data_IF_344919275433
#
_entry.id   IF_344919275433
#
_cell.length_a   1.000
_cell.length_b   1.000
_cell.length_c   1.000
_cell.angle_alpha   90.00
_cell.angle_beta   90.00
_cell.angle_gamma   90.00
#
_symmetry.space_group_name_H-M   'P 1'
#
loop_
_entity.id
_entity.type
_entity.pdbx_description
1 polymer ?
#
# COMPACT_ATOMS: atom_id res chain seq x y z
N UNK A 1 16.15 -74.95 -5.34
CA UNK A 1 16.11 -74.24 -6.82
C UNK A 1 14.82 -73.36 -6.61
N UNK A 2 14.75 -72.15 -6.09
CA UNK A 2 16.10 -71.07 -6.25
C UNK A 2 16.00 -70.77 -7.52
N UNK A 3 15.55 -69.40 -7.64
CA UNK A 3 15.37 -68.40 -8.73
C UNK A 3 14.95 -67.04 -8.66
N UNK A 4 15.74 -66.43 -7.76
CA UNK A 4 15.46 -64.94 -7.59
C UNK A 4 16.00 -64.05 -8.70
N UNK A 5 15.06 -62.68 -8.95
CA UNK A 5 15.16 -61.57 -9.78
C UNK A 5 13.98 -60.71 -10.19
N UNK A 6 13.86 -59.61 -9.83
CA UNK A 6 14.54 -58.69 -8.89
C UNK A 6 13.98 -57.26 -10.35
N UNK A 7 13.55 -56.53 -9.72
CA UNK A 7 13.55 -55.19 -10.09
C UNK A 7 12.06 -55.00 -10.91
N UNK A 8 11.20 -53.50 -10.21
CA UNK A 8 11.75 -52.18 -9.53
C UNK A 8 10.27 -51.39 -9.99
N UNK A 9 10.27 -50.56 -8.83
CA UNK A 9 9.22 -49.77 -8.73
C UNK A 9 8.72 -48.91 -9.80
N UNK A 10 7.14 -48.67 -10.14
CA UNK A 10 6.34 -48.01 -10.84
C UNK A 10 5.83 -47.04 -9.95
N UNK A 11 6.74 -46.24 -9.39
CA UNK A 11 5.94 -45.04 -8.83
C UNK A 11 4.96 -44.16 -9.35
N UNK A 12 3.69 -44.46 -9.72
CA UNK A 12 2.66 -43.51 -10.15
C UNK A 12 3.32 -41.66 -10.03
N UNK A 13 4.08 -41.09 -10.62
CA UNK A 13 4.49 -39.82 -10.99
C UNK A 13 2.86 -39.23 -11.02
N UNK A 14 2.34 -38.74 -10.15
CA UNK A 14 1.13 -37.91 -9.71
C UNK A 14 1.74 -36.73 -10.13
N UNK A 15 1.35 -36.07 -11.18
CA UNK A 15 1.72 -35.34 -12.06
C UNK A 15 1.55 -33.46 -10.68
N UNK A 16 2.32 -33.07 -9.51
CA UNK A 16 1.99 -31.61 -9.15
C UNK A 16 1.99 -30.75 -10.16
N UNK A 17 0.51 -30.21 -10.15
CA UNK A 17 0.48 -29.31 -11.09
C UNK A 17 1.47 -28.04 -10.55
N UNK A 18 2.71 -28.19 -11.88
CA UNK A 18 3.58 -26.99 -11.61
C UNK A 18 2.75 -25.71 -11.44
N UNK A 19 3.13 -25.20 -10.08
CA UNK A 19 2.52 -23.52 -10.27
C UNK A 19 3.65 -22.94 -11.22
N UNK A 20 3.53 -22.38 -12.63
CA UNK A 20 3.76 -22.09 -13.20
C UNK A 20 3.50 -20.55 -12.45
N UNK A 21 4.80 -20.15 -11.89
CA UNK A 21 5.14 -18.90 -11.78
C UNK A 21 5.38 -18.19 -12.78
N UNK A 22 4.58 -17.78 -13.83
CA UNK A 22 4.46 -16.90 -14.55
C UNK A 22 5.07 -15.83 -13.95
N UNK A 23 5.51 -15.02 -13.75
CA UNK A 23 5.38 -13.83 -12.97
C UNK A 23 4.58 -12.85 -13.87
N UNK A 24 3.42 -12.39 -13.82
CA UNK A 24 2.64 -11.50 -13.93
C UNK A 24 3.25 -10.25 -14.04
N UNK A 25 3.35 -9.47 -15.48
CA UNK A 25 3.77 -8.20 -15.48
C UNK A 25 3.11 -7.46 -14.38
N UNK A 26 4.29 -6.25 -14.13
CA UNK A 26 4.00 -5.46 -12.27
C UNK A 26 2.77 -4.61 -12.84
N UNK A 27 2.68 -4.08 -13.64
CA UNK A 27 1.15 -3.45 -14.42
C UNK A 27 -0.58 -4.89 -13.68
N UNK A 28 -0.03 -5.72 -14.47
CA UNK A 28 -1.36 -6.45 -14.30
C UNK A 28 -1.52 -6.87 -12.74
N UNK A 29 -0.63 -7.34 -12.30
CA UNK A 29 -0.37 -7.26 -10.58
C UNK A 29 -1.00 -5.72 -10.03
N UNK A 30 -0.73 -5.15 -10.38
CA UNK A 30 -0.88 -3.71 -9.32
C UNK A 30 -2.69 -3.41 -10.19
N UNK A 31 -3.17 -3.83 -11.32
CA UNK A 31 -4.31 -3.42 -11.68
C UNK A 31 -5.42 -4.18 -11.37
N UNK A 32 -4.63 -5.35 -11.13
CA UNK A 32 -5.62 -6.34 -10.26
C UNK A 32 -6.39 -6.42 -8.28
N UNK A 33 -5.32 -5.72 -7.85
CA UNK A 33 -5.05 -5.84 -6.89
C UNK A 33 -5.79 -4.06 -6.35
N UNK A 34 -5.79 -3.65 -7.32
CA UNK A 34 -6.49 -2.29 -7.24
C UNK A 34 -8.12 -2.55 -7.62
N UNK A 35 -8.26 -3.17 -8.54
CA UNK A 35 -9.90 -3.97 -8.92
C UNK A 35 -10.47 -4.40 -7.87
N UNK A 36 -9.79 -5.41 -7.49
CA UNK A 36 -10.17 -6.49 -6.32
C UNK A 36 -10.52 -5.64 -4.94
N UNK A 37 -10.20 -4.62 -4.99
CA UNK A 37 -10.40 -3.75 -3.85
C UNK A 37 -10.28 -4.28 -2.12
N UNK A 38 -9.22 -4.86 -1.80
CA UNK A 38 -8.85 -5.54 -0.86
C UNK A 38 -9.79 -4.93 0.62
N UNK A 39 -9.90 -3.74 0.59
CA UNK A 39 -10.65 -2.78 1.74
C UNK A 39 -12.18 -3.11 1.76
N UNK A 40 -12.98 -3.09 0.54
CA UNK A 40 -13.98 -3.51 -0.19
C UNK A 40 -14.51 -4.98 0.45
N UNK A 41 -13.65 -5.83 -0.05
CA UNK A 41 -13.61 -6.82 -0.23
C UNK A 41 -13.58 -7.67 2.08
N UNK A 42 -12.55 -6.76 2.58
CA UNK A 42 -12.47 -6.75 3.70
C UNK A 42 -13.66 -7.03 4.53
N UNK A 43 -14.18 -5.77 4.21
CA UNK A 43 -15.43 -4.65 4.58
C UNK A 43 -16.91 -5.88 4.81
N UNK A 44 -16.66 -6.57 3.69
CA UNK A 44 -18.09 -7.36 3.20
C UNK A 44 -17.57 -8.70 4.12
N UNK A 45 -16.54 -9.65 3.98
CA UNK A 45 -16.03 -10.53 4.86
C UNK A 45 -16.31 -10.28 6.46
N UNK A 46 -15.93 -9.07 6.99
CA UNK A 46 -16.41 -8.53 8.52
C UNK A 46 -17.87 -8.52 8.48
N UNK A 47 -18.50 -8.15 7.90
CA UNK A 47 -20.40 -8.53 7.80
C UNK A 47 -20.62 -10.01 7.72
N UNK A 48 -19.88 -10.57 6.88
CA UNK A 48 -20.27 -11.94 6.76
C UNK A 48 -20.10 -12.57 8.05
N UNK A 49 -18.64 -12.34 8.97
CA UNK A 49 -18.27 -12.96 9.86
C UNK A 49 -19.50 -12.86 11.20
N UNK A 50 -19.46 -11.02 11.24
CA UNK A 50 -20.72 -11.03 12.15
C UNK A 50 -22.20 -11.77 11.65
N UNK A 51 -22.35 -11.62 11.20
CA UNK A 51 -23.61 -12.92 10.72
C UNK A 51 -23.02 -14.10 10.77
N UNK A 52 -22.74 -15.03 10.63
CA UNK A 52 -21.98 -15.99 11.18
C UNK A 52 -22.07 -16.24 12.68
N UNK A 53 -21.69 -15.33 13.18
CA UNK A 53 -21.91 -15.39 14.72
C UNK A 53 -23.20 -15.74 14.91
N UNK A 54 -23.80 -14.66 14.70
CA UNK A 54 -25.32 -13.90 15.07
C UNK A 54 -25.94 -15.70 14.77
N UNK A 55 -25.88 -16.05 13.64
CA UNK A 55 -26.27 -17.20 13.76
C UNK A 55 -25.51 -18.65 13.92
N UNK A 56 -24.88 -18.80 14.71
CA UNK A 56 -24.00 -19.34 15.71
C UNK A 56 -25.11 -19.60 16.74
N UNK A 57 -25.35 -17.97 17.40
CA UNK A 57 -25.88 -17.97 18.79
C UNK A 57 -27.07 -18.25 18.86
N UNK A 58 -27.82 -17.94 17.58
CA UNK A 58 -29.13 -18.19 17.37
C UNK A 58 -29.32 -19.69 17.12
N UNK A 59 -28.44 -20.46 16.70
CA UNK A 59 -29.01 -22.16 16.57
C UNK A 59 -28.72 -22.93 17.91
N UNK A 60 -27.60 -21.94 18.66
CA UNK A 60 -27.77 -22.78 19.89
C UNK A 60 -28.84 -22.32 20.31
N UNK A 61 -29.53 -21.02 20.51
CA UNK A 61 -30.58 -20.35 21.39
C UNK A 61 -31.65 -21.51 21.13
N UNK A 62 -32.08 -22.01 19.97
CA UNK A 62 -33.11 -22.68 19.13
C UNK A 62 -33.02 -23.82 19.73
N UNK A 63 -32.31 -24.85 19.35
CA UNK A 63 -31.14 -25.94 20.00
C UNK A 63 -31.73 -26.45 21.30
N UNK A 64 -31.24 -25.57 22.14
CA UNK A 64 -31.97 -24.96 23.53
C UNK A 64 -33.31 -25.13 23.92
N UNK A 65 -34.22 -24.08 22.79
CA UNK A 65 -35.44 -24.19 23.82
C UNK A 65 -35.99 -25.68 22.93
N UNK A 66 -35.69 -26.68 21.77
CA UNK A 66 -36.25 -27.59 21.12
C UNK A 66 -36.10 -28.48 21.81
N UNK A 67 -35.20 -28.78 22.57
CA UNK A 67 -34.45 -29.96 23.39
C UNK A 67 -35.76 -29.63 24.82
N UNK A 68 -35.94 -28.55 25.29
CA UNK A 68 -36.72 -28.20 26.41
C UNK A 68 -38.29 -28.53 26.10
N UNK A 69 -38.62 -27.95 24.93
CA UNK A 69 -39.86 -28.53 24.51
C UNK A 69 -39.96 -29.77 24.07
N UNK A 70 -39.65 -30.29 23.45
CA UNK A 70 -39.19 -31.91 23.44
C UNK A 70 -39.17 -32.89 24.98
N UNK A 71 -38.54 -32.41 25.67
CA UNK A 71 -38.36 -32.49 27.00
C UNK A 71 -39.67 -32.74 27.88
N UNK A 72 -40.53 -31.38 27.92
CA UNK A 72 -41.42 -31.30 28.22
C UNK A 72 -42.54 -31.81 27.42
N UNK A 73 -42.72 -32.01 26.51
CA UNK A 73 -43.95 -32.86 25.63
C UNK A 73 -43.77 -34.23 25.65
N UNK A 74 -42.53 -34.90 26.68
CA UNK A 74 -42.50 -36.01 26.83
C UNK A 74 -43.08 -36.03 28.14
N UNK A 75 -43.15 -35.19 29.06
CA UNK A 75 -43.73 -35.11 30.53
C UNK A 75 -45.56 -34.71 30.24
N UNK A 76 -45.56 -34.24 29.32
CA UNK A 76 -47.20 -33.35 29.33
C UNK A 76 -47.94 -35.22 29.00
N UNK A 77 -49.53 -35.24 29.55
CA UNK A 77 -50.33 -36.27 29.34
C UNK A 77 -50.34 -36.64 27.98
N UNK A 78 -51.19 -37.99 27.72
CA UNK A 78 -50.83 -38.28 26.59
C UNK A 78 -52.63 -37.46 25.77
N UNK A 79 -53.27 -37.13 26.95
CA UNK A 79 -54.75 -36.05 26.13
C UNK A 79 -54.08 -34.99 25.58
N UNK A 80 -52.98 -34.31 26.45
CA UNK A 80 -52.69 -32.70 25.41
C UNK A 80 -51.37 -33.26 24.78
N UNK A 81 -50.82 -34.27 24.92
CA UNK A 81 -49.58 -34.42 23.67
C UNK A 81 -50.03 -34.36 22.56
N UNK A 82 -51.22 -34.45 21.38
CA UNK A 82 -51.77 -34.37 20.59
C UNK A 82 -52.22 -32.81 20.51
N UNK A 83 -52.41 -31.55 21.18
CA UNK A 83 -52.38 -30.20 21.19
C UNK A 83 -50.94 -30.04 20.79
N UNK A 84 -49.76 -30.38 21.62
CA UNK A 84 -48.42 -29.77 21.33
C UNK A 84 -47.90 -30.28 20.24
N UNK A 85 -48.04 -31.45 20.12
CA UNK A 85 -47.40 -32.42 18.86
C UNK A 85 -47.24 -31.07 17.62
N UNK A 86 -47.85 -30.63 17.20
CA UNK A 86 -48.09 -29.75 15.91
C UNK A 86 -47.00 -28.69 15.94
N UNK A 87 -47.05 -27.50 17.03
CA UNK A 87 -45.76 -26.69 17.12
C UNK A 87 -44.58 -27.44 17.62
N UNK A 88 -44.21 -28.58 17.97
CA UNK A 88 -43.14 -29.28 18.35
C UNK A 88 -42.63 -29.61 17.08
N UNK A 89 -43.33 -29.98 15.99
CA UNK A 89 -42.60 -30.44 14.57
C UNK A 89 -42.52 -29.27 13.55
N UNK A 90 -43.42 -28.11 13.64
CA UNK A 90 -42.83 -26.87 13.49
C UNK A 90 -41.44 -25.91 14.19
N UNK A 91 -41.38 -26.25 15.29
CA UNK A 91 -40.18 -26.24 15.43
C UNK A 91 -38.73 -26.34 15.33
N UNK A 92 -38.93 -27.70 14.77
CA UNK A 92 -37.85 -28.87 14.37
C UNK A 92 -37.97 -28.31 12.79
N UNK A 93 -39.28 -28.44 12.22
CA UNK A 93 -39.33 -27.99 10.33
C UNK A 93 -38.34 -26.96 10.76
N UNK A 94 -38.56 -25.63 11.25
CA UNK A 94 -37.92 -24.01 11.63
C UNK A 94 -36.52 -24.35 11.55
N UNK A 95 -36.37 -25.22 12.57
CA UNK A 95 -34.52 -25.35 12.73
C UNK A 95 -33.58 -26.01 11.97
N UNK A 96 -34.20 -27.07 10.77
CA UNK A 96 -33.86 -27.62 10.10
C UNK A 96 -33.96 -27.01 8.42
N UNK A 97 -34.81 -26.02 8.40
CA UNK A 97 -34.62 -24.91 7.41
C UNK A 97 -33.72 -24.11 7.78
N UNK A 98 -33.40 -23.57 9.13
CA UNK A 98 -32.35 -22.27 9.13
C UNK A 98 -30.80 -22.49 9.01
N UNK A 99 -30.96 -24.16 9.35
CA UNK A 99 -30.00 -25.02 9.37
C UNK A 99 -28.95 -24.72 7.65
N UNK A 100 -30.17 -25.36 7.03
CA UNK A 100 -29.92 -25.46 5.89
C UNK A 100 -29.63 -23.74 5.26
N UNK A 101 -30.48 -22.61 5.67
CA UNK A 101 -30.44 -21.31 5.01
C UNK A 101 -28.85 -21.18 5.46
N UNK A 102 -28.19 -21.49 6.49
CA UNK A 102 -26.95 -20.73 7.29
C UNK A 102 -25.83 -21.65 6.64
N UNK A 103 -26.01 -22.98 6.54
CA UNK A 103 -24.95 -23.75 5.84
C UNK A 103 -24.76 -23.00 3.97
N UNK A 104 -25.64 -22.88 3.77
CA UNK A 104 -25.62 -22.27 2.20
C UNK A 104 -24.83 -20.58 2.21
N UNK A 105 -25.46 -20.11 3.29
CA UNK A 105 -25.03 -18.69 3.58
C UNK A 105 -23.10 -18.74 3.55
N UNK A 106 -23.00 -19.40 4.59
CA UNK A 106 -21.82 -19.99 4.67
C UNK A 106 -20.63 -20.57 3.73
N UNK A 107 -21.01 -21.04 2.91
CA UNK A 107 -20.89 -22.23 1.49
C UNK A 107 -20.73 -20.62 0.57
N UNK A 108 -21.28 -20.29 0.23
CA UNK A 108 -21.70 -19.12 -0.84
C UNK A 108 -20.44 -17.51 -0.06
N UNK A 109 -20.51 -17.64 0.61
CA UNK A 109 -19.56 -16.41 1.96
C UNK A 109 -17.59 -17.41 1.28
N UNK A 110 -17.72 -17.91 1.40
CA UNK A 110 -16.34 -18.49 1.44
C UNK A 110 -15.87 -19.09 -0.32
N UNK A 111 -16.99 -19.57 -0.72
CA UNK A 111 -16.65 -19.61 -2.46
C UNK A 111 -16.82 -18.13 -3.18
N UNK A 112 -17.09 -17.06 -2.83
CA UNK A 112 -16.93 -15.93 -3.32
C UNK A 112 -15.32 -15.35 -3.39
N UNK A 113 -15.13 -15.83 -2.42
CA UNK A 113 -13.38 -14.92 -1.85
C UNK A 113 -12.96 -16.09 -2.63
N UNK A 114 -12.96 -17.40 -2.53
CA UNK A 114 -11.84 -18.47 -2.56
C UNK A 114 -11.71 -18.23 -4.25
N UNK A 115 -13.21 -18.07 -5.20
CA UNK A 115 -12.88 -17.81 -6.36
C UNK A 115 -12.45 -16.39 -6.81
N UNK A 116 -12.62 -15.34 -6.54
CA UNK A 116 -11.74 -14.03 -6.53
C UNK A 116 -10.34 -13.94 -6.65
N UNK A 117 -10.13 -14.64 -4.79
CA UNK A 117 -8.20 -15.12 -5.04
C UNK A 117 -7.73 -16.17 -5.88
N UNK A 118 -8.13 -17.18 -6.24
CA UNK A 118 -7.93 -18.51 -7.26
C UNK A 118 -7.62 -17.48 -8.76
N UNK A 119 -8.10 -16.50 -8.71
CA UNK A 119 -7.58 -15.88 -10.04
C UNK A 119 -6.45 -14.77 -9.65
N UNK A 120 -6.31 -14.14 -8.39
CA UNK A 120 -5.69 -13.26 -7.80
C UNK A 120 -4.09 -13.55 -8.38
N UNK A 121 -3.01 -12.62 -8.97
CA UNK A 121 -1.88 -12.95 -9.81
C UNK A 121 -0.83 -12.81 -7.93
N UNK A 122 0.37 -13.25 -8.03
CA UNK A 122 0.73 -13.23 -6.56
C UNK A 122 1.99 -12.18 -6.06
N UNK A 123 1.20 -11.51 -5.49
CA UNK A 123 1.84 -9.96 -5.23
C UNK A 123 3.44 -9.89 -4.55
N UNK A 124 3.79 -10.93 -4.10
CA UNK A 124 5.02 -11.45 -3.79
C UNK A 124 6.10 -11.30 -4.62
N UNK A 125 6.32 -11.65 -5.87
CA UNK A 125 7.08 -11.42 -6.91
C UNK A 125 7.40 -10.16 -7.30
N UNK A 126 6.69 -9.46 -7.31
CA UNK A 126 6.95 -7.92 -7.86
C UNK A 126 6.96 -6.89 -6.43
N UNK A 127 6.59 -7.49 -5.54
CA UNK A 127 6.93 -6.65 -4.24
C UNK A 127 8.25 -6.83 -3.48
N UNK A 128 8.94 -7.86 -3.97
CA UNK A 128 10.36 -8.03 -3.61
C UNK A 128 11.10 -7.85 -4.76
N UNK A 129 10.47 -8.06 -5.66
CA UNK A 129 11.43 -7.05 -6.92
C UNK A 129 11.67 -5.65 -6.92
N UNK A 130 10.63 -5.34 -6.28
CA UNK A 130 10.71 -3.44 -6.39
C UNK A 130 11.74 -3.57 -5.28
N UNK A 131 11.39 -4.24 -3.89
CA UNK A 131 11.99 -3.94 -2.98
C UNK A 131 13.57 -4.31 -2.72
N UNK A 132 14.10 -5.31 -3.55
CA UNK A 132 15.43 -5.51 -4.08
C UNK A 132 15.89 -4.35 -5.27
N UNK A 133 15.00 -4.31 -6.41
CA UNK A 133 15.71 -3.01 -7.08
C UNK A 133 15.61 -1.71 -6.20
N UNK A 134 14.87 -1.00 -4.88
CA UNK A 134 15.05 0.38 -4.26
C UNK A 134 15.95 0.27 -3.55
N UNK A 135 16.60 -1.35 -3.07
CA UNK A 135 17.82 -1.34 -2.20
C UNK A 135 19.11 -1.25 -2.82
N UNK A 136 19.21 -1.68 -3.82
CA UNK A 136 20.13 -1.85 -5.05
C UNK A 136 20.49 -0.65 -5.33
N UNK A 137 19.49 0.72 -5.79
CA UNK A 137 19.34 1.64 -6.02
C UNK A 137 20.33 3.09 -5.23
N UNK A 138 19.90 2.64 -3.67
CA UNK A 138 20.26 2.79 -2.45
C UNK A 138 21.54 2.25 -2.13
N UNK A 139 22.06 1.28 -2.36
CA UNK A 139 23.93 0.55 -1.92
C UNK A 139 24.52 0.84 -3.54
N UNK A 140 24.11 1.03 -4.57
CA UNK A 140 24.81 0.79 -5.76
C UNK A 140 25.65 1.79 -6.29
N UNK A 141 26.54 2.49 -6.42
CA UNK A 141 26.49 3.21 -7.47
C UNK A 141 26.19 2.95 -8.51
N UNK A 142 25.73 4.25 -9.34
CA UNK A 142 24.99 4.29 -10.55
C UNK A 142 25.78 4.51 -11.75
N UNK A 143 25.94 3.48 -12.23
CA UNK A 143 27.27 2.75 -13.43
C UNK A 143 27.12 4.12 -14.52
N UNK A 144 26.22 5.04 -14.82
CA UNK A 144 26.44 6.45 -15.42
C UNK A 144 27.49 7.13 -14.38
N UNK A 145 26.86 7.32 -13.81
CA UNK A 145 27.95 8.78 -12.62
C UNK A 145 28.69 8.06 -11.44
N UNK A 146 28.92 6.93 -11.42
CA UNK A 146 29.73 6.38 -10.01
C UNK A 146 29.21 6.74 -8.41
N UNK A 147 28.45 7.01 -8.75
CA UNK A 147 27.79 7.50 -7.04
C UNK A 147 26.75 6.97 -6.79
N UNK A 148 26.67 6.50 -5.33
CA UNK A 148 25.36 5.65 -5.13
C UNK A 148 24.58 6.93 -4.57
N UNK A 149 22.99 6.17 -4.48
CA UNK A 149 21.53 7.77 -4.26
C UNK A 149 22.31 8.67 -3.13
N UNK A 150 22.89 7.89 -1.98
CA UNK A 150 23.56 8.87 -0.84
C UNK A 150 24.32 10.08 -1.35
N UNK A 151 25.37 9.83 -2.66
CA UNK A 151 26.70 10.23 -2.09
C UNK A 151 26.17 11.45 -3.11
N UNK A 152 25.06 10.88 -3.89
CA UNK A 152 24.60 12.17 -5.02
C UNK A 152 23.49 13.19 -4.53
N UNK A 153 22.97 12.64 -3.18
CA UNK A 153 22.84 13.66 -2.44
C UNK A 153 23.63 14.35 -1.36
N UNK A 154 23.96 13.95 -0.76
CA UNK A 154 24.99 14.75 -0.42
C UNK A 154 26.09 15.92 -1.71
N UNK A 155 26.37 15.44 -2.51
CA UNK A 155 26.57 16.29 -3.76
C UNK A 155 25.87 17.10 -4.14
N UNK A 156 24.58 16.97 -4.26
CA UNK A 156 23.86 17.76 -4.64
C UNK A 156 23.82 19.11 -4.04
N UNK A 157 23.32 19.03 -2.56
CA UNK A 157 23.63 19.73 -1.41
C UNK A 157 24.75 20.32 -1.50
N UNK A 158 26.23 20.09 -1.50
CA UNK A 158 27.05 20.86 -1.88
C UNK A 158 27.27 21.65 -2.64
N UNK A 159 27.17 21.30 -3.92
CA UNK A 159 26.78 22.31 -5.54
C UNK A 159 25.43 23.40 -4.81
N UNK A 160 24.59 23.10 -4.47
CA UNK A 160 22.87 23.55 -3.83
C UNK A 160 24.20 25.17 -2.94
N UNK A 161 24.88 24.39 -1.93
CA UNK A 161 25.36 25.41 -1.13
C UNK A 161 26.68 26.27 -1.86
N UNK A 162 27.18 25.49 -2.58
CA UNK A 162 28.51 26.61 -3.29
C UNK A 162 27.73 27.13 -4.54
N UNK A 163 26.65 27.03 -4.97
CA UNK A 163 25.77 27.95 -5.73
C UNK A 163 25.29 28.97 -5.31
N UNK A 164 24.56 28.94 -3.75
CA UNK A 164 23.96 30.17 -3.07
C UNK A 164 25.36 31.09 -2.48
N UNK A 165 26.32 30.21 -2.20
CA UNK A 165 27.46 31.29 -1.91
C UNK A 165 27.69 32.58 -3.51
N UNK A 166 27.71 31.84 -4.43
CA UNK A 166 28.38 32.34 -5.39
C UNK A 166 27.08 33.63 -5.97
N UNK A 167 26.07 33.32 -5.90
CA UNK A 167 24.77 34.31 -5.95
C UNK A 167 25.11 35.25 -4.93
N UNK A 168 25.29 35.16 -3.54
CA UNK A 168 25.78 36.09 -2.80
C UNK A 168 26.61 36.95 -3.07
N UNK A 169 27.90 36.65 -3.34
CA UNK A 169 29.17 37.00 -3.87
C UNK A 169 28.78 37.63 -5.32
N UNK A 170 28.24 37.49 -5.72
CA UNK A 170 27.41 37.71 -7.50
C UNK A 170 26.79 39.64 -7.15
N UNK A 171 26.02 39.40 -6.18
CA UNK A 171 25.22 40.46 -5.63
C UNK A 171 26.03 41.25 -4.90
N UNK A 172 26.73 41.11 -4.06
CA UNK A 172 28.24 42.18 -3.80
C UNK A 172 28.39 43.01 -4.54
N UNK A 173 29.73 41.93 -5.42
CA UNK A 173 30.11 42.85 -6.85
C UNK A 173 29.57 43.53 -7.47
N UNK A 174 27.92 43.33 -7.73
CA UNK A 174 27.15 44.19 -8.15
C UNK A 174 26.51 45.49 -7.40
N UNK A 175 26.39 45.39 -6.14
CA UNK A 175 26.72 46.60 -5.35
C UNK A 175 27.57 47.04 -5.53
N UNK A 176 29.15 46.84 -5.26
CA UNK A 176 30.40 47.36 -5.60
C UNK A 176 30.40 48.25 -6.37
N UNK A 177 30.35 47.48 -7.56
CA UNK A 177 30.32 48.31 -8.98
C UNK A 177 29.82 49.63 -8.84
N UNK A 178 28.32 49.53 -8.67
CA UNK A 178 27.07 50.69 -8.40
C UNK A 178 28.01 51.72 -7.52
N UNK A 179 28.56 51.48 -6.71
CA UNK A 179 28.90 52.01 -5.61
C UNK A 179 30.27 52.96 -6.38
N UNK A 180 31.13 52.10 -6.96
CA UNK A 180 32.43 52.70 -7.57
C UNK A 180 32.00 53.61 -8.87
N UNK A 181 31.16 53.31 -9.30
CA UNK A 181 30.73 54.07 -10.59
C UNK A 181 29.84 55.43 -10.30
N UNK A 182 29.11 55.38 -8.90
CA UNK A 182 28.71 56.82 -8.47
C UNK A 182 29.61 57.58 -7.23
N UNK A 183 30.83 56.50 -7.04
CA UNK A 183 32.08 57.53 -6.66
C UNK A 183 32.65 58.29 -8.07
N UNK A 184 33.03 57.37 -8.68
CA UNK A 184 34.04 58.19 -10.39
C UNK A 184 32.87 59.37 -10.59
N UNK A 185 31.37 59.31 -10.77
CA UNK A 185 30.57 60.24 -11.00
C UNK A 185 30.83 61.37 -10.00
N UNK A 186 31.13 61.39 -9.10
CA UNK A 186 31.36 62.38 -7.92
C UNK A 186 32.70 62.76 -7.60
N UNK A 187 34.01 62.26 -7.90
CA UNK A 187 35.09 62.50 -8.44
C UNK A 187 35.17 63.20 -9.52
N UNK A 188 34.61 63.22 -10.74
CA UNK A 188 34.52 63.75 -12.03
C UNK A 188 33.76 65.30 -11.92
N UNK A 189 32.78 65.43 -10.79
CA UNK A 189 32.07 66.32 -10.56
C UNK A 189 32.65 67.58 -9.86
N UNK A 190 33.51 67.06 -8.64
CA UNK A 190 34.42 67.70 -7.80
C UNK A 190 35.60 68.04 -9.11
N UNK A 191 36.65 67.50 -9.56
CA UNK A 191 37.27 67.76 -10.06
C UNK A 191 37.15 69.07 -11.35
N UNK A 192 36.06 69.34 -11.75
CA UNK A 192 35.35 70.09 -12.39
C UNK A 192 35.49 71.14 -11.76
N UNK A 193 34.45 71.07 -10.37
CA UNK A 193 34.49 72.25 -9.44
C UNK A 193 36.20 72.99 -9.38
N UNK A 194 36.72 71.92 -8.94
CA UNK A 194 38.29 73.07 -8.74
C UNK A 194 39.05 73.22 -10.06
N UNK A 195 38.78 73.03 -10.74
CA UNK A 195 39.03 73.84 -12.35
C UNK A 195 38.55 74.94 -12.31
N UNK A 196 37.29 74.85 -12.45
CA UNK A 196 36.49 75.95 -12.55
C UNK A 196 36.66 77.04 -11.36
N UNK A 197 36.92 77.15 -9.94
CA UNK A 197 37.86 77.61 -8.82
C UNK A 197 39.37 78.07 -9.39
N UNK A 198 40.13 77.15 -9.98
CA UNK A 198 41.67 77.55 -10.23
C UNK A 198 41.42 78.41 -11.20
N UNK A 199 40.46 78.36 -12.52
CA UNK A 199 40.23 79.41 -13.42
C UNK A 199 39.69 80.71 -12.56
N UNK A 200 39.01 80.93 -12.07
CA UNK A 200 38.59 81.87 -11.08
C UNK A 200 39.51 83.03 -10.35
N UNK A 201 40.69 81.90 -10.02
CA UNK A 201 41.83 82.42 -8.88
C UNK A 201 42.21 83.04 -9.67
N UNK A 202 42.56 82.16 -11.15
CA UNK A 202 43.60 83.14 -11.95
C UNK A 202 43.54 84.02 -12.85
N UNK A 203 42.29 84.29 -13.10
CA UNK A 203 41.51 85.21 -13.44
C UNK A 203 41.61 86.87 -12.61
N UNK A 204 41.11 86.41 -11.29
CA UNK A 204 41.73 87.97 -10.05
C UNK A 204 42.54 88.00 -10.10
N UNK A 205 43.80 87.04 -10.28
CA UNK A 205 45.00 87.29 -10.07
C UNK A 205 45.70 88.11 -11.09
N UNK A 206 45.03 88.01 -12.36
CA UNK A 206 45.85 88.66 -13.42
C UNK A 206 45.12 89.73 -13.87
N UNK A 207 44.24 90.71 -12.99
CA UNK A 207 43.65 91.74 -13.03
C UNK A 207 44.73 92.80 -11.78
#
# INVERSE_FOLDING_TARGET
MEGLQGGGGGGSEREKPSTSSTSAPVSAVATFWKDFDLEKERTILDEQGLRIAENQENSQKNRRKLAESTRDFKKTSNEEKLALFNSLLKGYQEEVDKLTKRAKFGENAFLNIYHKLYEAPDPYPVLNSVAVSTYKLMLYPDPSTGYTFFEKDAKLFDLESENRKMKVELEEFRTESTHLKNQQATIRRLEERTRQLEQQVTTYFCV
#
